data_IF_686870325520
#
_entry.id   IF_686870325520
#
_cell.length_a   1.000
_cell.length_b   1.000
_cell.length_c   1.000
_cell.angle_alpha   90.00
_cell.angle_beta   90.00
_cell.angle_gamma   90.00
#
_symmetry.space_group_name_H-M   'P 1'
#
loop_
_entity.id
_entity.type
_entity.pdbx_description
1 polymer ?
#
# COMPACT_ATOMS: atom_id res chain seq x y z
N UNK A 1 9.72 2.72 17.28
CA UNK A 1 8.47 2.75 17.61
C UNK A 1 8.16 1.23 18.54
N UNK A 2 7.11 1.01 19.55
CA UNK A 2 7.14 -0.15 19.82
C UNK A 2 6.98 -1.76 19.61
N UNK A 3 7.57 -2.29 18.44
CA UNK A 3 7.26 -3.31 18.00
C UNK A 3 8.06 -4.14 19.07
N UNK A 4 7.70 -5.03 19.46
CA UNK A 4 8.49 -5.62 20.74
C UNK A 4 9.18 -7.47 20.07
N UNK A 5 8.39 -7.60 19.52
CA UNK A 5 8.63 -9.13 19.05
C UNK A 5 7.35 -9.37 17.61
N UNK A 6 7.83 -11.49 17.66
CA UNK A 6 7.19 -11.50 16.54
C UNK A 6 5.93 -12.37 16.88
N UNK A 7 5.03 -13.29 16.02
CA UNK A 7 3.97 -13.84 16.00
C UNK A 7 4.51 -14.77 15.34
N UNK A 8 5.24 -16.25 15.66
CA UNK A 8 5.63 -17.24 15.13
C UNK A 8 4.53 -18.02 14.46
N UNK A 9 5.05 -19.07 13.60
CA UNK A 9 4.29 -20.41 12.79
C UNK A 9 2.98 -20.60 12.92
N UNK A 10 3.35 -21.10 14.34
CA UNK A 10 2.34 -21.85 15.69
C UNK A 10 1.85 -20.43 16.43
N UNK A 11 1.25 -19.34 15.50
CA UNK A 11 0.71 -18.22 16.58
C UNK A 11 0.92 -17.93 18.00
N UNK A 12 2.34 -18.46 18.25
CA UNK A 12 2.87 -17.92 19.60
C UNK A 12 4.08 -16.87 19.79
N UNK A 13 3.75 -15.81 20.13
CA UNK A 13 5.03 -14.64 20.16
C UNK A 13 5.88 -14.89 21.06
N UNK A 14 7.18 -14.08 20.27
CA UNK A 14 8.38 -14.43 20.83
C UNK A 14 8.85 -12.53 20.50
N UNK A 15 9.82 -12.50 21.74
CA UNK A 15 10.35 -10.69 21.63
C UNK A 15 11.56 -11.02 20.44
N UNK A 16 11.99 -9.61 19.84
CA UNK A 16 13.37 -9.63 19.07
C UNK A 16 14.32 -10.30 19.80
N UNK A 17 14.63 -9.66 20.65
CA UNK A 17 15.99 -11.02 21.30
C UNK A 17 16.00 -12.13 21.88
N UNK A 18 14.87 -12.89 22.09
CA UNK A 18 14.79 -14.17 22.29
C UNK A 18 14.58 -14.63 20.54
N UNK A 19 14.31 -14.26 19.96
CA UNK A 19 14.10 -14.68 17.97
C UNK A 19 14.91 -14.80 17.29
N UNK A 20 15.98 -13.57 17.92
CA UNK A 20 17.52 -13.44 17.15
C UNK A 20 18.44 -14.55 17.72
N UNK A 21 18.26 -14.51 19.42
CA UNK A 21 19.32 -15.29 19.68
C UNK A 21 18.98 -16.92 19.34
N UNK A 22 17.80 -17.75 19.75
CA UNK A 22 18.03 -18.64 19.13
C UNK A 22 16.37 -19.21 18.57
N UNK A 23 15.90 -19.51 17.88
CA UNK A 23 14.53 -20.01 17.59
C UNK A 23 13.57 -21.30 18.48
N UNK A 24 13.13 -20.36 19.14
CA UNK A 24 11.28 -21.44 19.97
C UNK A 24 11.84 -22.60 19.13
N UNK A 25 11.14 -22.30 17.66
CA UNK A 25 10.85 -23.57 17.05
C UNK A 25 11.91 -24.74 16.62
N UNK A 26 13.09 -24.57 17.42
CA UNK A 26 14.22 -25.51 16.49
C UNK A 26 14.31 -27.16 16.23
N UNK A 27 13.59 -27.18 17.19
CA UNK A 27 13.72 -29.17 17.51
C UNK A 27 12.71 -29.68 16.64
N UNK A 28 11.88 -29.07 15.89
CA UNK A 28 10.79 -29.24 15.32
C UNK A 28 10.52 -28.81 13.34
N UNK A 29 11.95 -27.95 13.49
CA UNK A 29 12.03 -27.74 11.79
C UNK A 29 13.55 -27.93 11.18
N UNK A 30 13.83 -28.58 9.91
CA UNK A 30 15.20 -28.48 9.37
C UNK A 30 16.20 -28.11 9.19
N UNK A 31 15.79 -26.73 9.37
CA UNK A 31 17.17 -25.53 9.73
C UNK A 31 17.35 -25.43 11.06
N UNK A 32 16.75 -25.37 12.21
CA UNK A 32 16.29 -25.53 13.58
C UNK A 32 16.05 -23.30 13.59
N UNK A 33 15.45 -23.03 12.31
CA UNK A 33 14.47 -21.74 12.82
C UNK A 33 14.02 -21.79 11.64
N UNK A 34 12.47 -21.18 11.65
CA UNK A 34 11.57 -20.51 10.69
C UNK A 34 11.47 -19.67 9.79
N UNK A 35 12.59 -19.06 9.66
CA UNK A 35 13.13 -17.93 8.99
C UNK A 35 14.57 -17.35 9.05
N UNK A 36 14.73 -17.39 7.75
CA UNK A 36 16.52 -16.34 7.46
C UNK A 36 16.71 -15.33 8.89
N UNK A 37 17.24 -14.81 9.23
CA UNK A 37 17.67 -14.30 10.37
C UNK A 37 17.90 -12.81 9.88
N UNK A 38 18.06 -12.64 8.31
CA UNK A 38 18.58 -11.43 7.56
C UNK A 38 16.88 -10.98 7.36
N UNK A 39 16.53 -11.79 6.94
CA UNK A 39 14.91 -11.52 6.49
C UNK A 39 13.98 -10.80 8.56
N UNK A 40 14.11 -11.48 8.87
CA UNK A 40 13.58 -11.30 10.73
C UNK A 40 14.39 -9.73 10.79
N UNK A 41 15.70 -9.59 10.92
CA UNK A 41 16.29 -8.45 11.06
C UNK A 41 15.52 -7.57 10.30
N UNK A 42 15.33 -7.67 9.19
CA UNK A 42 14.94 -6.64 8.46
C UNK A 42 13.53 -6.62 8.77
N UNK A 43 12.68 -7.56 8.98
CA UNK A 43 10.91 -6.94 9.74
C UNK A 43 11.09 -6.30 11.12
N UNK A 44 12.20 -6.91 11.76
CA UNK A 44 12.06 -5.87 13.23
C UNK A 44 12.70 -4.52 13.09
N UNK A 45 12.84 -3.86 11.79
CA UNK A 45 13.39 -2.55 11.59
C UNK A 45 12.15 -1.49 11.74
N UNK A 46 12.47 -0.69 12.59
CA UNK A 46 11.07 0.53 12.64
C UNK A 46 11.62 1.15 12.52
N UNK A 47 10.80 2.60 12.44
CA UNK A 47 11.51 4.14 12.24
C UNK A 47 10.99 4.76 13.91
N UNK A 48 12.08 5.35 14.51
CA UNK A 48 11.64 5.85 15.54
C UNK A 48 10.62 7.09 15.36
N UNK A 49 10.21 7.50 16.50
CA UNK A 49 8.88 8.50 16.53
C UNK A 49 9.85 9.37 16.45
N UNK A 50 9.72 10.61 15.71
CA UNK A 50 10.50 11.56 16.06
C UNK A 50 9.53 12.97 16.43
N UNK A 51 8.15 12.75 17.05
CA UNK A 51 6.96 13.85 17.52
C UNK A 51 6.40 14.77 16.35
N UNK A 52 6.74 14.61 14.96
CA UNK A 52 6.17 14.72 13.79
C UNK A 52 5.81 13.38 12.76
N UNK A 53 4.81 13.78 12.56
CA UNK A 53 3.86 12.67 11.43
C UNK A 53 4.70 12.63 10.00
N UNK A 54 4.15 11.59 9.48
CA UNK A 54 4.59 11.48 7.79
C UNK A 54 3.55 11.60 7.26
N UNK A 55 3.32 11.94 5.94
CA UNK A 55 2.14 11.86 4.94
C UNK A 55 1.55 10.64 4.98
N UNK A 56 2.43 9.32 4.85
CA UNK A 56 2.01 8.09 4.68
C UNK A 56 1.35 7.35 6.67
N UNK A 57 1.60 8.26 6.88
CA UNK A 57 1.52 7.35 8.92
C UNK A 57 0.21 8.62 8.88
N UNK A 58 -0.20 9.71 8.58
CA UNK A 58 -1.47 10.37 8.13
C UNK A 58 -2.72 9.86 7.38
N UNK A 59 -2.10 9.15 6.22
CA UNK A 59 -3.16 8.77 5.56
C UNK A 59 -4.01 6.65 6.27
N UNK A 60 -2.65 6.75 7.21
CA UNK A 60 -3.33 5.42 8.28
C UNK A 60 -4.65 5.84 8.98
N UNK A 61 -5.67 5.27 9.72
CA UNK A 61 -6.41 5.05 10.77
C UNK A 61 -5.63 5.98 11.71
N UNK A 62 -6.21 7.22 12.64
CA UNK A 62 -5.47 7.34 13.59
C UNK A 62 -5.42 6.40 14.86
N UNK A 63 -6.29 6.28 15.25
CA UNK A 63 -6.32 4.68 16.75
C UNK A 63 -5.15 3.31 15.69
N UNK A 64 -4.56 3.41 14.84
CA UNK A 64 -4.07 1.94 14.44
C UNK A 64 -2.33 3.57 14.39
N UNK A 65 -2.32 4.33 14.03
CA UNK A 65 -1.16 4.88 14.17
C UNK A 65 -0.92 5.53 15.78
N UNK A 66 -1.61 5.61 16.51
CA UNK A 66 -1.46 6.11 18.16
C UNK A 66 -0.78 4.99 18.45
N UNK A 67 -1.71 3.91 18.50
CA UNK A 67 -1.53 2.14 19.02
C UNK A 67 0.14 1.76 18.22
N UNK A 68 0.26 2.10 17.60
CA UNK A 68 1.80 2.02 16.95
C UNK A 68 2.61 2.77 17.17
N UNK A 69 2.21 3.82 17.53
CA UNK A 69 3.65 4.67 18.49
C UNK A 69 3.53 4.46 20.21
N UNK A 70 2.06 4.08 20.52
CA UNK A 70 2.04 4.31 22.44
C UNK A 70 2.11 2.86 22.64
N UNK A 71 1.74 1.65 22.01
CA UNK A 71 1.21 0.02 22.65
C UNK A 71 2.84 -0.73 22.09
N UNK A 72 2.66 -1.87 23.16
CA UNK A 72 4.08 -2.87 22.61
C UNK A 72 2.93 -3.76 21.59
N UNK A 73 3.17 -4.14 20.03
CA UNK A 73 2.73 -5.51 19.63
C UNK A 73 3.61 -5.84 18.82
N UNK A 74 3.38 -7.33 18.38
CA UNK A 74 3.92 -7.84 17.37
C UNK A 74 3.51 -7.80 16.02
N UNK A 75 4.64 -8.43 15.61
CA UNK A 75 4.99 -8.44 14.03
C UNK A 75 4.37 -10.20 13.50
N UNK A 76 3.82 -10.36 12.39
CA UNK A 76 3.49 -11.65 11.56
C UNK A 76 5.03 -10.96 10.49
N UNK A 77 5.79 -11.95 10.50
CA UNK A 77 7.06 -11.88 9.46
C UNK A 77 6.36 -11.82 8.32
N UNK A 78 5.47 -12.82 7.76
CA UNK A 78 4.82 -13.24 6.59
C UNK A 78 3.96 -11.81 5.75
N UNK A 79 4.06 -11.06 6.61
CA UNK A 79 3.03 -9.90 6.35
C UNK A 79 3.79 -8.52 5.79
N UNK A 80 5.15 -8.52 6.18
CA UNK A 80 6.37 -7.94 5.47
C UNK A 80 7.25 -8.58 4.77
N UNK A 81 6.59 -9.75 3.83
CA UNK A 81 7.59 -10.17 2.78
C UNK A 81 7.78 -8.92 1.47
N UNK A 82 5.79 -8.65 1.63
CA UNK A 82 5.91 -7.87 0.24
C UNK A 82 6.37 -6.30 0.51
N UNK A 83 6.63 -5.94 1.91
CA UNK A 83 7.06 -4.26 2.34
C UNK A 83 8.44 -4.28 1.82
N UNK A 84 9.32 -5.70 2.27
CA UNK A 84 10.82 -5.73 1.80
C UNK A 84 10.92 -5.34 0.58
N UNK A 85 9.94 -6.48 -0.46
CA UNK A 85 10.03 -6.13 -2.00
C UNK A 85 9.76 -4.71 -2.23
N UNK A 86 8.66 -3.76 -1.31
CA UNK A 86 8.59 -2.54 -1.82
C UNK A 86 10.28 -1.60 -1.67
N UNK A 87 10.34 -1.99 -0.46
CA UNK A 87 11.18 -0.79 -0.34
C UNK A 87 12.26 -1.17 -0.66
N UNK A 88 13.05 -2.40 -1.14
CA UNK A 88 14.30 -2.35 -2.07
C UNK A 88 13.93 -1.95 -3.22
N UNK A 89 12.66 -2.15 -4.20
CA UNK A 89 12.16 -1.33 -5.75
C UNK A 89 12.87 -0.17 -5.19
N UNK A 90 12.18 0.79 -4.33
CA UNK A 90 12.19 2.07 -3.95
C UNK A 90 13.95 2.24 -4.16
N UNK A 91 14.72 1.81 -3.38
CA UNK A 91 16.42 1.84 -3.05
C UNK A 91 17.34 1.28 -4.57
N UNK A 92 16.60 0.37 -5.48
CA UNK A 92 16.98 0.09 -6.68
C UNK A 92 16.57 1.43 -7.52
N UNK A 93 15.39 1.76 -7.43
CA UNK A 93 15.23 2.96 -8.81
C UNK A 93 15.80 4.20 -8.52
N UNK A 94 15.90 4.33 -7.24
CA UNK A 94 16.80 5.63 -6.39
C UNK A 94 18.48 5.80 -7.28
N UNK A 95 18.73 4.89 -7.98
CA UNK A 95 19.70 4.70 -8.36
C UNK A 95 20.25 5.25 -9.65
N UNK A 96 18.73 5.41 -10.26
CA UNK A 96 18.78 5.36 -11.63
C UNK A 96 18.73 6.75 -12.32
N UNK A 97 18.10 7.53 -10.89
CA UNK A 97 17.56 9.32 -11.57
C UNK A 97 18.96 9.93 -10.85
N UNK A 98 19.30 10.59 -12.19
CA UNK A 98 20.32 11.32 -12.33
C UNK A 98 19.98 12.47 -12.85
N UNK A 99 21.23 13.90 -12.74
CA UNK A 99 20.99 14.91 -13.26
C UNK A 99 19.93 15.61 -12.74
N UNK A 100 19.55 16.83 -13.30
CA UNK A 100 18.34 17.92 -12.62
C UNK A 100 17.19 17.23 -11.78
N UNK A 101 16.69 16.28 -11.94
CA UNK A 101 16.04 14.87 -11.39
C UNK A 101 16.80 15.26 -9.62
N UNK A 102 15.05 15.17 -9.46
CA UNK A 102 15.16 14.63 -7.58
C UNK A 102 14.98 13.75 -7.19
N UNK A 103 15.08 12.62 -6.23
CA UNK A 103 15.29 11.38 -6.36
C UNK A 103 15.28 11.21 -4.30
N UNK A 104 14.03 10.60 -3.51
CA UNK A 104 13.82 10.17 -2.20
C UNK A 104 13.91 11.10 -1.12
N UNK A 105 14.00 12.75 -2.13
CA UNK A 105 13.78 13.97 -1.09
C UNK A 105 13.03 13.86 0.22
N UNK A 106 13.16 14.11 1.23
CA UNK A 106 12.45 14.05 2.06
C UNK A 106 11.97 16.17 2.58
N UNK A 107 10.93 16.03 2.49
CA UNK A 107 10.27 17.41 2.66
C UNK A 107 9.61 17.70 3.49
N UNK A 108 9.42 18.55 4.52
CA UNK A 108 8.92 19.13 5.77
C UNK A 108 8.34 20.27 6.01
N UNK A 109 6.70 20.42 5.96
CA UNK A 109 5.97 21.77 6.38
C UNK A 109 5.54 21.37 7.93
N UNK A 110 4.35 22.73 8.43
CA UNK A 110 4.09 22.32 9.44
C UNK A 110 3.04 21.28 9.78
N UNK A 111 2.56 20.55 8.80
CA UNK A 111 1.78 19.73 8.76
C UNK A 111 2.36 18.19 9.22
N UNK A 112 3.71 17.76 8.27
CA UNK A 112 3.66 16.57 8.28
C UNK A 112 5.11 16.83 7.46
N UNK A 113 5.85 15.59 7.50
CA UNK A 113 7.11 14.95 6.70
C UNK A 113 6.58 14.20 5.42
N UNK A 114 7.02 14.58 3.95
CA UNK A 114 6.83 13.78 2.67
C UNK A 114 8.23 13.20 2.30
N UNK A 115 8.21 12.15 1.83
CA UNK A 115 9.15 11.68 0.92
C UNK A 115 8.48 11.29 -0.53
N UNK A 116 8.93 11.91 -1.50
CA UNK A 116 8.56 11.34 -2.87
C UNK A 116 9.66 10.35 -3.50
N UNK A 117 9.61 9.63 -4.52
CA UNK A 117 10.26 9.03 -5.22
C UNK A 117 11.50 9.18 -5.74
N UNK A 118 10.40 10.03 -7.19
CA UNK A 118 10.90 10.59 -8.64
C UNK A 118 10.44 12.16 -8.83
N UNK A 119 11.09 12.70 -8.87
CA UNK A 119 11.18 14.36 -9.62
C UNK A 119 11.66 14.19 -11.03
N UNK A 120 10.83 14.18 -11.92
CA UNK A 120 11.85 14.60 -13.42
C UNK A 120 11.24 15.63 -13.45
N UNK A 121 12.51 16.98 -13.86
CA UNK A 121 12.47 18.03 -14.20
C UNK A 121 12.40 18.13 -15.61
N UNK A 122 12.53 17.51 -16.48
CA UNK A 122 12.34 18.19 -17.85
C UNK A 122 10.36 17.54 -18.23
N UNK A 123 10.22 16.35 -18.26
CA UNK A 123 8.96 16.24 -18.13
C UNK A 123 8.27 16.76 -17.22
N UNK A 124 8.40 17.69 -15.93
CA UNK A 124 7.49 17.76 -15.14
C UNK A 124 6.82 17.51 -14.69
N UNK A 125 7.23 15.49 -14.04
CA UNK A 125 6.29 14.67 -13.31
C UNK A 125 7.02 14.47 -12.02
N UNK A 126 5.53 14.20 -11.47
CA UNK A 126 6.19 14.07 -9.84
C UNK A 126 5.57 11.95 -10.06
N UNK A 127 6.76 11.39 -10.03
CA UNK A 127 6.27 9.54 -9.70
C UNK A 127 6.62 9.23 -8.05
N UNK A 128 5.67 8.27 -7.92
CA UNK A 128 5.72 7.77 -6.61
C UNK A 128 5.77 6.15 -7.38
N UNK A 129 6.56 5.33 -6.42
CA UNK A 129 6.64 3.43 -6.96
C UNK A 129 6.20 3.47 -5.68
N UNK A 130 5.43 1.88 -6.68
CA UNK A 130 4.43 0.91 -5.88
C UNK A 130 4.53 -0.18 -5.93
N UNK A 131 4.68 -1.20 -5.23
CA UNK A 131 4.29 -2.66 -5.30
C UNK A 131 3.11 -3.46 -5.01
N UNK A 132 1.98 -3.49 -6.32
CA UNK A 132 0.42 -3.72 -5.79
C UNK A 132 0.25 -5.15 -6.40
N UNK A 133 -0.54 -5.62 -5.94
CA UNK A 133 -1.07 -7.09 -6.25
C UNK A 133 -2.16 -6.43 -7.52
N UNK A 134 -2.06 -7.65 -8.28
CA UNK A 134 -2.77 -7.44 -9.16
C UNK A 134 -4.34 -7.18 -9.37
N UNK A 135 -4.93 -7.33 -8.18
CA UNK A 135 -6.16 -6.94 -8.22
C UNK A 135 -6.52 -5.42 -7.55
N UNK A 136 -5.12 -4.85 -7.35
CA UNK A 136 -5.44 -3.29 -7.07
C UNK A 136 -4.98 -2.44 -8.31
N UNK A 137 -4.02 -3.53 -9.11
CA UNK A 137 -3.36 -2.92 -10.45
C UNK A 137 -5.15 -3.13 -11.01
N UNK A 138 -5.65 -3.86 -11.33
CA UNK A 138 -6.74 -4.12 -12.17
C UNK A 138 -7.68 -2.97 -11.76
N UNK A 139 -7.97 -2.51 -10.85
CA UNK A 139 -8.94 -1.29 -10.00
C UNK A 139 -8.44 0.26 -10.56
N UNK A 140 -7.00 0.39 -10.61
CA UNK A 140 -6.22 1.49 -10.94
C UNK A 140 -6.12 1.80 -12.34
N UNK A 141 -5.94 0.38 -13.26
CA UNK A 141 -6.04 1.23 -14.37
C UNK A 141 -8.10 1.19 -15.18
N UNK A 142 -8.50 0.96 -14.04
CA UNK A 142 -10.21 1.11 -14.77
C UNK A 142 -10.35 -0.01 -15.28
N UNK A 143 -10.14 -1.32 -15.32
CA UNK A 143 -10.39 -2.19 -16.03
C UNK A 143 -11.46 -2.92 -15.20
N UNK A 144 -12.59 -3.33 -16.29
CA UNK A 144 -13.50 -4.03 -15.20
C UNK A 144 -13.71 -5.16 -16.24
N UNK A 145 -14.23 -6.42 -15.61
CA UNK A 145 -14.39 -8.27 -16.37
C UNK A 145 -15.69 -8.20 -16.47
N UNK A 146 -16.28 -8.13 -17.43
CA UNK A 146 -18.12 -8.57 -18.08
C UNK A 146 -18.13 -9.53 -18.42
N UNK A 147 -18.64 -10.70 -18.11
CA UNK A 147 -19.12 -11.97 -18.87
C UNK A 147 -20.22 -11.46 -20.15
N UNK A 148 -19.77 -11.77 -21.40
CA UNK A 148 -20.50 -12.01 -22.79
C UNK A 148 -21.02 -13.48 -22.98
N UNK A 149 -21.98 -13.56 -23.50
CA UNK A 149 -22.40 -15.17 -24.39
C UNK A 149 -21.18 -15.32 -25.61
N UNK A 150 -20.42 -16.16 -25.81
CA UNK A 150 -19.90 -17.04 -26.40
C UNK A 150 -20.88 -17.13 -27.94
N UNK A 151 -20.80 -16.34 -29.23
CA UNK A 151 -21.45 -16.48 -30.13
C UNK A 151 -20.70 -17.54 -31.37
N UNK A 152 -21.63 -18.13 -32.45
CA UNK A 152 -20.98 -19.12 -33.46
C UNK A 152 -20.68 -17.98 -34.52
N UNK A 153 -20.48 -18.89 -35.36
CA UNK A 153 -20.29 -17.70 -37.04
C UNK A 153 -21.64 -17.59 -37.36
N UNK A 154 -22.78 -17.80 -37.32
CA UNK A 154 -24.12 -17.25 -37.28
C UNK A 154 -24.32 -16.23 -36.60
N UNK A 155 -23.74 -15.53 -35.35
CA UNK A 155 -23.82 -14.99 -34.01
C UNK A 155 -25.14 -15.11 -33.14
N UNK A 156 -25.34 -16.13 -33.27
CA UNK A 156 -26.34 -17.53 -32.36
C UNK A 156 -25.29 -17.67 -30.77
N UNK A 157 -25.52 -17.87 -29.51
CA UNK A 157 -25.25 -18.14 -28.24
C UNK A 157 -24.76 -19.45 -28.82
N UNK A 158 -23.62 -19.80 -28.19
CA UNK A 158 -23.10 -21.06 -27.70
C UNK A 158 -23.60 -21.93 -26.99
N UNK A 159 -24.38 -22.89 -26.71
CA UNK A 159 -25.26 -23.37 -25.45
C UNK A 159 -24.14 -24.69 -24.69
N UNK A 160 -23.84 -24.52 -23.91
CA UNK A 160 -23.03 -25.82 -22.87
C UNK A 160 -24.25 -26.96 -23.17
N UNK A 161 -22.90 -27.74 -23.44
CA UNK A 161 -23.60 -29.04 -23.81
C UNK A 161 -23.68 -30.48 -23.04
N UNK A 162 -23.15 -29.75 -21.71
CA UNK A 162 -23.17 -30.35 -20.45
C UNK A 162 -22.97 -30.16 -18.93
N UNK A 163 -23.59 -30.82 -18.12
CA UNK A 163 -23.25 -30.39 -16.36
C UNK A 163 -24.49 -29.87 -16.38
N UNK A 164 -24.56 -29.43 -15.03
CA UNK A 164 -26.06 -28.67 -14.42
C UNK A 164 -26.45 -27.78 -14.82
N UNK A 165 -25.99 -27.06 -15.71
CA UNK A 165 -26.28 -25.84 -16.42
C UNK A 165 -26.11 -26.03 -18.36
N UNK A 166 -26.47 -27.38 -18.53
CA UNK A 166 -26.76 -27.82 -20.08
C UNK A 166 -28.11 -26.87 -20.55
N UNK A 167 -27.58 -26.49 -21.50
CA UNK A 167 -28.83 -25.62 -22.15
C UNK A 167 -28.84 -23.82 -22.08
N UNK A 168 -27.87 -24.18 -21.28
CA UNK A 168 -27.39 -22.23 -21.04
C UNK A 168 -26.81 -21.48 -21.82
N UNK A 169 -26.44 -20.09 -22.42
CA UNK A 169 -25.13 -19.91 -22.93
C UNK A 169 -23.78 -19.96 -22.52
N UNK A 170 -23.10 -20.12 -23.08
CA UNK A 170 -21.52 -20.64 -22.45
C UNK A 170 -20.96 -18.95 -22.44
N UNK A 171 -20.52 -18.73 -21.45
CA UNK A 171 -19.71 -17.29 -21.55
C UNK A 171 -18.63 -16.98 -21.45
N UNK A 172 -17.95 -16.35 -21.84
CA UNK A 172 -16.67 -15.85 -21.78
C UNK A 172 -16.13 -14.54 -21.31
N UNK A 173 -15.21 -14.01 -20.59
CA UNK A 173 -14.91 -12.62 -20.24
C UNK A 173 -14.44 -11.70 -20.99
N UNK A 174 -14.88 -10.67 -21.12
CA UNK A 174 -14.50 -9.93 -21.89
C UNK A 174 -13.77 -8.83 -21.01
N UNK A 175 -12.64 -7.79 -20.72
CA UNK A 175 -12.26 -7.04 -20.31
C UNK A 175 -12.57 -5.70 -20.51
N UNK A 176 -13.28 -4.54 -19.87
CA UNK A 176 -13.47 -2.99 -20.61
C UNK A 176 -12.88 -2.56 -19.92
N UNK A 177 -12.32 -1.26 -20.17
CA UNK A 177 -11.97 -0.28 -19.93
C UNK A 177 -12.68 1.23 -18.73
N UNK A 178 -12.06 1.94 -18.27
CA UNK A 178 -13.06 3.12 -18.14
C UNK A 178 -14.03 3.02 -16.40
N UNK A 179 -13.61 1.66 -16.07
CA UNK A 179 -14.02 1.52 -14.58
C UNK A 179 -13.55 3.03 -13.59
N UNK A 180 -14.29 4.14 -13.62
CA UNK A 180 -14.05 5.09 -13.47
C UNK A 180 -13.75 5.42 -11.53
N UNK A 181 -14.75 4.46 -10.97
CA UNK A 181 -15.59 4.18 -9.77
C UNK A 181 -14.21 3.57 -9.05
N UNK A 182 -14.36 2.33 -9.62
CA UNK A 182 -12.99 1.57 -8.90
C UNK A 182 -11.26 2.17 -8.82
N UNK A 183 -11.21 2.85 -9.99
CA UNK A 183 -9.87 3.69 -10.08
C UNK A 183 -9.96 4.77 -9.19
N UNK A 184 -10.77 5.94 -8.94
CA UNK A 184 -10.64 6.31 -7.91
C UNK A 184 -10.39 5.93 -6.63
N UNK A 185 -11.42 4.80 -6.28
CA UNK A 185 -11.05 3.94 -5.13
C UNK A 185 -9.72 3.46 -4.95
N UNK A 186 -9.18 3.04 -5.82
CA UNK A 186 -8.05 2.05 -5.91
C UNK A 186 -6.67 3.34 -5.58
N UNK A 187 -6.63 4.16 -6.16
CA UNK A 187 -5.76 5.37 -6.65
C UNK A 187 -5.97 6.36 -5.20
N UNK A 188 -7.18 6.83 -4.47
CA UNK A 188 -7.39 7.54 -3.50
C UNK A 188 -6.31 8.00 -2.50
N UNK A 189 -5.73 6.94 -1.90
CA UNK A 189 -4.52 7.14 -0.93
C UNK A 189 -3.68 7.50 -1.51
N UNK A 190 -3.41 7.27 -2.52
CA UNK A 190 -2.00 7.59 -3.74
C UNK A 190 -2.25 8.82 -4.23
N UNK A 191 -3.19 9.38 -4.49
CA UNK A 191 -3.72 10.88 -4.95
C UNK A 191 -3.61 11.71 -3.57
N UNK A 192 -3.61 11.63 -2.45
CA UNK A 192 -3.32 12.34 -1.69
C UNK A 192 -2.19 12.52 -1.24
N UNK A 193 -1.15 11.25 -1.22
CA UNK A 193 0.00 10.90 -0.91
C UNK A 193 0.76 11.91 -2.14
N UNK A 194 0.67 11.68 -3.43
CA UNK A 194 1.21 12.37 -4.20
C UNK A 194 0.99 14.14 -4.47
N UNK A 195 -0.34 14.34 -4.17
CA UNK A 195 -0.62 15.77 -4.03
C UNK A 195 0.27 16.44 -2.78
N UNK A 196 0.18 15.56 -1.70
CA UNK A 196 1.05 16.31 -0.77
C UNK A 196 2.13 16.54 -1.14
N UNK A 197 2.87 15.47 -1.60
CA UNK A 197 4.20 15.69 -2.07
C UNK A 197 4.27 16.56 -3.03
N UNK A 198 3.75 17.18 -4.33
CA UNK A 198 3.59 17.94 -4.95
C UNK A 198 3.76 19.34 -4.43
N UNK A 199 2.59 19.27 -3.38
CA UNK A 199 2.13 20.62 -2.66
C UNK A 199 3.96 21.05 -1.65
N UNK A 200 4.39 20.54 -1.13
CA UNK A 200 5.41 20.34 -0.53
C UNK A 200 7.18 20.88 -1.42
N UNK A 201 6.52 20.18 -2.31
CA UNK A 201 7.98 20.48 -3.42
C UNK A 201 7.83 21.72 -4.00
N UNK A 202 6.69 22.81 -4.15
CA UNK A 202 6.42 23.55 -4.73
C UNK A 202 6.45 24.74 -3.73
N UNK A 203 6.13 24.24 -2.41
CA UNK A 203 6.60 25.48 -1.76
C UNK A 203 7.61 25.59 -1.04
N UNK A 204 8.27 24.41 -0.79
CA UNK A 204 9.82 24.45 -0.09
C UNK A 204 10.65 24.44 -1.17
N UNK A 205 10.75 24.08 -1.90
CA UNK A 205 12.00 24.18 -2.64
C UNK A 205 12.44 25.62 -3.78
N UNK A 206 13.07 25.94 -3.80
CA UNK A 206 13.46 27.08 -4.54
C UNK A 206 12.62 27.52 -6.01
N UNK A 207 12.47 28.88 -6.31
CA UNK A 207 11.74 28.90 -7.22
C UNK A 207 12.33 28.31 -8.72
N UNK A 208 11.46 27.94 -9.42
CA UNK A 208 11.48 27.28 -10.59
C UNK A 208 11.22 25.30 -10.80
N UNK A 209 10.44 25.08 -9.76
CA UNK A 209 10.15 23.76 -9.60
C UNK A 209 8.63 24.27 -10.35
N UNK A 210 7.81 23.11 -10.98
CA UNK A 210 6.65 22.89 -11.46
C UNK A 210 6.27 21.60 -11.87
N UNK A 211 4.86 21.61 -11.68
CA UNK A 211 4.10 19.54 -11.52
C UNK A 211 3.15 20.02 -12.48
N UNK A 212 3.67 19.50 -13.62
CA UNK A 212 2.51 19.30 -14.52
C UNK A 212 1.72 17.98 -14.79
N UNK A 213 2.43 17.34 -14.26
CA UNK A 213 2.17 15.85 -14.34
C UNK A 213 2.61 14.81 -12.97
N UNK A 214 1.24 13.91 -12.59
CA UNK A 214 1.50 12.87 -11.78
C UNK A 214 1.48 11.37 -12.10
N UNK A 215 2.15 10.83 -11.70
CA UNK A 215 1.64 9.24 -12.01
C UNK A 215 2.79 8.27 -10.61
N UNK A 216 2.41 7.14 -11.03
CA UNK A 216 2.38 5.98 -10.21
C UNK A 216 3.05 4.60 -10.84
N UNK A 217 4.45 4.72 -10.82
CA UNK A 217 5.25 3.20 -11.59
C UNK A 217 4.71 2.45 -10.27
N UNK A 218 3.76 1.58 -10.86
CA UNK A 218 3.31 -0.20 -10.41
C UNK A 218 4.47 -0.79 -10.73
N UNK A 219 4.75 -1.33 -9.70
CA UNK A 219 5.36 -3.25 -9.71
C UNK A 219 4.00 -3.99 -9.58
N UNK A 220 3.93 -4.87 -10.64
CA UNK A 220 2.86 -5.82 -10.08
C UNK A 220 2.99 -7.34 -9.50
N UNK A 221 3.26 -7.65 -7.98
CA UNK A 221 3.93 -8.95 -7.39
C UNK A 221 3.18 -10.10 -7.92
N UNK A 222 2.24 -10.12 -8.76
CA UNK A 222 1.58 -11.58 -9.80
C UNK A 222 1.57 -11.09 -11.49
N UNK A 223 2.47 -10.11 -11.50
CA UNK A 223 2.65 -9.53 -12.73
C UNK A 223 3.28 -10.81 -14.04
N UNK A 224 2.34 -11.10 -14.99
CA UNK A 224 2.56 -11.94 -16.39
C UNK A 224 2.49 -13.17 -15.00
N UNK A 225 1.44 -13.86 -14.29
CA UNK A 225 1.20 -15.17 -13.78
C UNK A 225 -0.33 -15.16 -14.10
N UNK A 226 -1.26 -15.91 -14.61
CA UNK A 226 -2.33 -16.39 -14.74
C UNK A 226 -3.37 -15.51 -13.95
N UNK A 227 -3.35 -15.56 -13.02
CA UNK A 227 -4.12 -14.55 -11.65
C UNK A 227 -3.88 -13.04 -12.71
N UNK A 228 -3.04 -12.41 -13.35
CA UNK A 228 -2.69 -11.18 -13.66
C UNK A 228 -3.77 -10.98 -15.04
N UNK A 229 -2.99 -12.39 -15.80
CA UNK A 229 -3.98 -12.39 -16.95
C UNK A 229 -5.48 -12.55 -17.29
N UNK A 230 -5.62 -13.08 -16.31
CA UNK A 230 -7.51 -13.41 -15.50
C UNK A 230 -8.11 -11.61 -15.00
N UNK A 231 -6.87 -10.63 -15.14
CA UNK A 231 -7.50 -9.57 -14.71
C UNK A 231 -8.06 -8.68 -15.64
N UNK A 232 -7.33 -9.16 -16.75
CA UNK A 232 -7.02 -8.30 -17.89
C UNK A 232 -5.67 -7.48 -18.28
N UNK A 233 -5.04 -7.31 -17.37
CA UNK A 233 -3.86 -7.19 -16.99
C UNK A 233 -2.52 -7.24 -17.74
N UNK A 234 -1.88 -6.74 -18.84
CA UNK A 234 -0.99 -7.12 -19.95
C UNK A 234 0.56 -6.57 -19.25
N UNK A 235 0.33 -5.41 -19.00
CA UNK A 235 1.58 -5.06 -18.52
C UNK A 235 2.32 -5.68 -17.04
N UNK A 236 3.25 -5.84 -16.61
CA UNK A 236 3.56 -6.44 -15.64
C UNK A 236 4.18 -4.91 -15.12
N UNK A 237 4.37 -3.96 -15.22
CA UNK A 237 5.11 -2.79 -14.83
C UNK A 237 4.16 -1.89 -15.14
N UNK A 238 2.88 -1.71 -15.34
CA UNK A 238 2.25 -0.20 -16.03
C UNK A 238 2.41 1.49 -14.47
N UNK A 239 2.57 2.40 -15.67
CA UNK A 239 2.55 3.42 -14.93
C UNK A 239 1.16 3.86 -14.96
N UNK A 240 0.61 4.65 -13.78
CA UNK A 240 -0.61 4.83 -13.80
C UNK A 240 -0.97 6.17 -13.61
N UNK A 241 -1.43 7.12 -14.01
CA UNK A 241 -1.56 8.46 -14.46
C UNK A 241 -2.82 8.96 -12.83
N UNK A 242 -1.95 9.75 -12.48
CA UNK A 242 -3.03 10.37 -10.75
C UNK A 242 -3.23 11.84 -11.06
N UNK A 243 -5.06 12.28 -10.97
CA UNK A 243 -4.81 13.43 -10.87
C UNK A 243 -4.95 14.13 -9.17
N UNK A 244 -4.43 14.81 -9.40
CA UNK A 244 -4.14 16.26 -8.18
C UNK A 244 -5.39 16.35 -7.76
N UNK A 245 -5.34 16.21 -6.22
CA UNK A 245 -6.02 17.20 -5.33
C UNK A 245 -5.21 18.11 -4.96
N UNK A 246 -6.81 19.43 -4.77
CA UNK A 246 -6.40 20.45 -4.81
C UNK A 246 -5.89 20.72 -3.31
N UNK A 247 -4.42 21.67 -3.00
CA UNK A 247 -4.01 22.01 -1.50
C UNK A 247 -4.82 22.27 -1.09
N UNK A 248 -5.82 23.06 -0.87
CA UNK A 248 -6.53 24.18 -0.25
C UNK A 248 -7.60 22.41 0.82
N UNK A 249 -7.60 21.35 0.22
CA UNK A 249 -8.25 20.01 0.57
C UNK A 249 -7.19 18.85 1.22
N UNK A 250 -5.82 19.32 -0.04
CA UNK A 250 -5.01 18.10 1.28
C UNK A 250 -4.56 18.91 2.73
N UNK A 251 -4.37 20.06 2.81
CA UNK A 251 -3.92 20.86 3.65
C UNK A 251 -5.17 20.48 5.12
N UNK A 252 -6.00 20.60 4.34
CA UNK A 252 -7.59 20.77 5.06
C UNK A 252 -7.56 18.53 5.55
N UNK A 253 -7.31 17.85 4.81
CA UNK A 253 -7.22 16.58 5.39
C UNK A 253 -6.22 16.19 6.31
N UNK A 254 -5.07 16.53 5.77
CA UNK A 254 -3.91 15.86 6.63
C UNK A 254 -3.62 16.62 7.49
N UNK A 255 -3.95 18.27 8.14
CA UNK A 255 -4.32 19.00 9.17
C UNK A 255 -4.90 18.54 10.01
N UNK A 256 -6.25 17.81 9.64
CA UNK A 256 -6.81 17.67 10.60
C UNK A 256 -6.58 16.27 10.98
N UNK A 257 -5.83 15.31 10.49
CA UNK A 257 -5.29 14.15 10.54
C UNK A 257 -4.11 13.89 11.87
N UNK A 258 -3.12 14.95 11.27
CA UNK A 258 -2.16 15.29 12.51
C UNK A 258 -2.87 16.00 14.00
N UNK A 259 -3.81 16.65 13.65
CA UNK A 259 -4.26 17.19 14.88
C UNK A 259 -5.04 16.01 15.87
N UNK A 260 -5.64 14.75 14.96
CA UNK A 260 -6.48 13.99 15.86
C UNK A 260 -5.56 13.16 16.50
N UNK A 261 -4.40 13.08 15.68
CA UNK A 261 -3.48 11.96 16.22
C UNK A 261 -2.69 12.91 17.39
N UNK A 262 -1.98 14.13 17.15
CA UNK A 262 -1.54 14.70 18.37
C UNK A 262 -2.38 14.70 19.86
N UNK A 263 -3.60 14.89 19.15
CA UNK A 263 -4.73 14.49 20.65
C UNK A 263 -4.71 13.64 21.03
N UNK A 264 -4.92 12.42 20.19
CA UNK A 264 -4.80 10.89 20.51
C UNK A 264 -3.31 10.53 21.80
N UNK A 265 -2.51 11.30 21.16
CA UNK A 265 -1.08 10.79 21.85
C UNK A 265 -1.04 11.57 23.19
N UNK A 266 -1.03 12.91 23.20
CA UNK A 266 -1.62 13.72 24.69
C UNK A 266 -2.87 13.14 25.44
N UNK A 267 -4.17 12.77 25.27
CA UNK A 267 -5.24 12.21 25.82
C UNK A 267 -5.40 10.47 26.25
N UNK A 268 -4.11 10.00 25.17
CA UNK A 268 -3.61 8.53 25.45
C UNK A 268 -5.04 8.01 25.18
N UNK A 269 -5.71 8.12 23.77
CA UNK A 269 -7.14 8.10 23.51
C UNK A 269 -7.41 8.25 22.06
N UNK A 270 -7.35 7.41 21.23
CA UNK A 270 -8.46 7.57 19.37
C UNK A 270 -9.50 6.78 19.47
N UNK A 271 -10.25 7.28 18.55
CA UNK A 271 -11.99 6.79 18.13
C UNK A 271 -11.47 5.50 17.13
N UNK A 272 -12.62 4.96 17.38
CA UNK A 272 -12.26 3.60 16.09
C UNK A 272 -12.12 4.21 14.78
N UNK A 273 -11.25 3.65 14.33
CA UNK A 273 -11.15 3.65 12.67
C UNK A 273 -11.89 3.46 11.92
N UNK A 274 -12.20 4.30 10.63
CA UNK A 274 -13.66 4.44 10.03
C UNK A 274 -13.39 3.46 9.09
N UNK A 275 -14.23 3.21 8.43
CA UNK A 275 -15.10 2.19 7.29
C UNK A 275 -14.13 1.89 6.61
N UNK A 276 -13.69 3.62 5.70
CA UNK A 276 -12.74 3.07 4.99
C UNK A 276 -11.16 2.97 5.02
N UNK A 277 -10.84 3.30 6.46
CA UNK A 277 -9.30 3.20 6.97
C UNK A 277 -9.35 1.72 7.27
N UNK A 278 -10.40 1.13 7.55
CA UNK A 278 -10.19 -0.39 8.30
C UNK A 278 -10.78 -1.40 6.73
N UNK A 279 -11.03 -0.60 5.21
CA UNK A 279 -11.35 -1.24 4.25
C UNK A 279 -12.67 -2.18 4.50
N UNK A 280 -13.75 -1.37 5.27
CA UNK A 280 -14.88 -2.40 5.91
C UNK A 280 -14.56 -3.49 6.50
N UNK A 281 -13.68 -3.32 7.70
CA UNK A 281 -13.17 -4.17 8.33
C UNK A 281 -12.09 -5.57 8.16
N UNK A 282 -11.98 -5.89 6.77
CA UNK A 282 -10.73 -6.59 6.14
C UNK A 282 -9.40 -6.11 6.59
N UNK A 283 -8.71 -4.78 6.78
CA UNK A 283 -7.99 -4.64 7.41
C UNK A 283 -7.67 -5.05 8.61
N UNK A 284 -8.59 -4.81 9.67
CA UNK A 284 -8.36 -5.53 11.10
C UNK A 284 -8.77 -6.69 11.43
N UNK A 285 -8.85 -7.76 10.36
CA UNK A 285 -9.32 -9.26 10.16
C UNK A 285 -7.80 -9.92 9.66
N UNK A 286 -6.83 -8.73 9.50
CA UNK A 286 -5.59 -9.83 9.31
C UNK A 286 -4.26 -8.90 8.25
N UNK A 287 -4.35 -7.41 8.28
CA UNK A 287 -3.38 -6.72 7.47
C UNK A 287 -3.01 -5.72 8.77
N UNK A 288 -3.84 -5.42 10.21
CA UNK A 288 -3.49 -4.32 11.20
C UNK A 288 -2.75 -5.24 12.30
N UNK A 289 -1.31 -4.49 12.58
CA UNK A 289 -0.50 -5.58 13.46
C UNK A 289 -0.83 -4.57 14.67
N UNK A 290 -1.53 -4.30 15.06
CA UNK A 290 -2.09 -3.58 16.34
C UNK A 290 -3.86 -4.27 16.87
N UNK A 291 -4.36 -4.99 16.29
CA UNK A 291 -5.78 -5.30 15.22
C UNK A 291 -6.25 -5.60 16.92
N UNK A 292 -5.46 -6.81 17.59
CA UNK A 292 -5.41 -7.60 18.84
C UNK A 292 -5.66 -6.43 20.04
N UNK A 293 -4.88 -5.51 20.17
CA UNK A 293 -4.76 -4.09 20.91
C UNK A 293 -6.55 -3.49 20.51
N UNK A 294 -6.48 -3.13 19.54
CA UNK A 294 -7.19 -2.51 19.53
C UNK A 294 -8.32 -2.92 19.37
N UNK A 295 -9.01 -4.24 19.81
CA UNK A 295 -10.18 -5.09 20.03
C UNK A 295 -10.47 -5.24 21.49
N UNK A 296 -9.27 -5.10 22.51
CA UNK A 296 -9.15 -5.13 23.61
C UNK A 296 -9.18 -3.88 24.60
N UNK A 297 -9.18 -2.79 23.72
CA UNK A 297 -10.05 -1.39 24.32
C UNK A 297 -11.19 -1.00 23.58
N UNK A 298 -12.09 -0.69 24.86
CA UNK A 298 -13.72 -0.07 24.17
C UNK A 298 -13.22 0.98 23.64
#
# INVERSE_FOLDING_TARGET
MPAIGFICPDNQRVTFSECFGECRLKDGLPCSRCKALPFLRKCARQREWTGEPSTTQLLRGIRESWLKITRDYYINPDDHAFSILGTHAHAVLDNFGKGDHLTEERLRDEICSGAFDFYDGETQTLYDYKTWGSYKVQQALGIRSIEVPEIDESGQPILKKSGKNKGEPKTRKVYVNGDSVARINALFETAIQISDYRDKLLTILPEGYTVKNMAVQVISRDGGLMVSAMRGIEEKAPLVPVNGISGHWIRKYLGRKRDLLLSALEKDYAPKCRRRETWEGRKCAGYCEVSEICATLN
#
